data_IF_016378873890
#
_entry.id   IF_016378873890
#
_cell.length_a   1.000
_cell.length_b   1.000
_cell.length_c   1.000
_cell.angle_alpha   90.00
_cell.angle_beta   90.00
_cell.angle_gamma   90.00
#
_symmetry.space_group_name_H-M   'P 1'
#
loop_
_entity.id
_entity.type
_entity.pdbx_description
1 polymer ?
#
# COMPACT_ATOMS: atom_id res chain seq x y z
N UNK A 1 0.75 19.45 -13.05
CA UNK A 1 -0.77 20.59 -12.92
C UNK A 1 -1.12 21.37 -11.78
N UNK A 2 -1.40 22.46 -11.63
CA UNK A 2 -1.88 23.65 -10.61
C UNK A 2 -2.09 22.50 -9.24
N UNK A 3 -2.99 21.51 -9.48
CA UNK A 3 -3.45 20.51 -8.43
C UNK A 3 -2.87 19.87 -7.90
N UNK A 4 -1.47 19.44 -8.16
CA UNK A 4 -0.44 18.36 -7.68
C UNK A 4 0.54 19.30 -7.05
N UNK A 5 0.52 20.74 -7.36
CA UNK A 5 1.26 21.72 -6.40
C UNK A 5 0.24 22.01 -5.06
N UNK A 6 -0.41 22.18 -5.25
CA UNK A 6 -1.52 22.46 -3.87
C UNK A 6 -1.72 21.31 -3.22
N UNK A 7 -1.49 19.92 -3.30
CA UNK A 7 -1.45 18.48 -2.49
C UNK A 7 0.07 19.03 -2.22
N UNK A 8 1.18 19.18 -2.82
CA UNK A 8 2.84 18.76 -2.00
C UNK A 8 2.80 20.08 -1.19
N UNK A 9 1.69 21.17 -1.50
CA UNK A 9 1.93 22.37 -0.28
C UNK A 9 1.11 22.41 1.00
N UNK A 10 0.23 21.67 0.73
CA UNK A 10 -0.83 21.32 1.84
C UNK A 10 0.06 19.89 2.82
N UNK A 11 0.49 19.02 2.23
CA UNK A 11 1.56 17.67 3.13
C UNK A 11 2.75 18.67 3.37
N UNK A 12 3.40 19.28 3.03
CA UNK A 12 4.29 20.21 3.78
C UNK A 12 4.17 21.06 4.89
N UNK A 13 2.60 21.36 5.36
CA UNK A 13 2.08 22.00 6.29
C UNK A 13 1.50 20.72 7.22
N UNK A 14 1.28 19.44 7.11
CA UNK A 14 0.66 18.67 7.79
C UNK A 14 1.71 18.07 8.94
N UNK A 15 1.81 18.00 10.03
CA UNK A 15 2.93 17.26 11.13
C UNK A 15 3.05 15.43 10.79
N UNK A 16 3.84 15.17 10.57
CA UNK A 16 4.30 14.14 10.48
C UNK A 16 3.23 12.77 10.69
N UNK A 17 2.90 13.36 12.31
CA UNK A 17 1.80 12.20 12.67
C UNK A 17 0.53 12.33 12.54
N UNK A 18 0.43 13.25 11.19
CA UNK A 18 -1.25 13.06 11.15
C UNK A 18 -0.90 13.03 9.50
N UNK A 19 -0.38 12.87 8.82
CA UNK A 19 0.22 12.54 7.24
C UNK A 19 -0.82 10.93 6.93
N UNK A 20 -1.42 11.10 6.26
CA UNK A 20 -2.53 10.24 5.42
C UNK A 20 -1.59 8.70 5.69
N UNK A 21 -2.32 7.59 6.53
CA UNK A 21 -1.69 6.08 6.04
C UNK A 21 -1.92 5.71 4.63
N UNK A 22 -1.38 4.75 4.38
CA UNK A 22 -2.00 4.05 3.18
C UNK A 22 -1.84 2.31 3.90
N UNK A 23 -3.51 2.21 3.54
CA UNK A 23 -4.01 1.14 4.31
C UNK A 23 -4.13 0.02 3.32
N UNK A 24 -4.30 -1.04 3.21
CA UNK A 24 -5.41 -2.16 2.11
C UNK A 24 -5.75 -3.69 2.95
N UNK A 25 -6.46 -4.30 3.00
CA UNK A 25 -6.80 -5.41 2.69
C UNK A 25 -7.19 -6.69 2.06
N UNK A 26 -6.66 -7.94 1.60
CA UNK A 26 -6.87 -8.69 0.74
C UNK A 26 -6.79 -10.53 1.05
N UNK A 27 -7.87 -10.79 0.27
CA UNK A 27 -8.04 -12.13 0.76
C UNK A 27 -7.56 -12.86 -1.11
N UNK A 28 -6.84 -14.00 -0.60
CA UNK A 28 -6.58 -14.76 -2.08
C UNK A 28 -6.49 -16.40 -1.85
N UNK A 29 -6.51 -17.04 -2.89
CA UNK A 29 -6.84 -16.91 -3.98
C UNK A 29 -8.79 -16.72 -4.03
N UNK A 30 -9.45 -15.85 -4.74
CA UNK A 30 -10.83 -15.61 -4.76
C UNK A 30 -12.16 -17.05 -4.23
N UNK A 31 -11.39 -17.75 -5.31
CA UNK A 31 -12.35 -19.09 -5.53
C UNK A 31 -12.27 -19.95 -3.82
N UNK A 32 -11.11 -19.81 -3.52
CA UNK A 32 -11.01 -20.71 -2.51
C UNK A 32 -9.71 -20.09 -1.30
N UNK A 33 -10.10 -19.08 -0.84
CA UNK A 33 -9.53 -18.56 0.42
C UNK A 33 -8.55 -18.66 1.09
N UNK A 34 -6.83 -18.94 1.12
CA UNK A 34 -6.23 -19.49 1.76
C UNK A 34 -4.98 -18.44 2.57
N UNK A 35 -5.34 -17.40 2.45
CA UNK A 35 -4.26 -16.05 2.83
C UNK A 35 -5.42 -15.34 2.88
N UNK A 36 -5.11 -14.65 4.02
CA UNK A 36 -6.14 -12.83 4.03
C UNK A 36 -5.03 -12.23 4.68
N UNK A 37 -5.07 -11.24 4.22
CA UNK A 37 -3.59 -9.90 4.64
C UNK A 37 -4.36 -8.73 4.73
N UNK A 38 -3.77 -8.53 6.04
CA UNK A 38 -3.66 -6.72 6.02
C UNK A 38 -2.35 -5.96 5.73
N UNK A 39 -2.28 -4.73 5.45
CA UNK A 39 -1.20 -3.94 5.10
C UNK A 39 -1.55 -2.79 5.29
N UNK A 40 -0.59 -2.23 6.18
CA UNK A 40 -0.55 -0.46 7.05
C UNK A 40 0.35 -0.28 6.62
N UNK A 41 0.80 1.45 6.02
CA UNK A 41 2.02 1.58 5.89
C UNK A 41 1.96 3.21 6.05
N UNK A 42 2.25 3.45 7.61
CA UNK A 42 2.34 4.74 8.21
C UNK A 42 2.77 5.90 7.32
N UNK A 43 1.78 7.44 6.94
CA UNK A 43 2.01 8.06 5.96
C UNK A 43 2.81 7.57 4.84
N UNK A 44 2.20 6.39 4.33
CA UNK A 44 1.84 6.56 3.15
C UNK A 44 1.32 6.74 1.93
N UNK A 45 0.27 7.68 2.89
CA UNK A 45 -0.60 8.91 1.80
C UNK A 45 -1.53 7.91 1.15
N UNK A 46 -1.82 7.63 -0.07
CA UNK A 46 -2.98 6.75 -0.76
C UNK A 46 -2.77 5.05 -0.69
N UNK A 47 -3.46 4.57 -0.63
CA UNK A 47 -3.78 2.90 -0.52
C UNK A 47 -2.97 2.49 -1.62
N UNK A 48 -3.00 3.20 -2.63
CA UNK A 48 -2.10 2.63 -3.90
C UNK A 48 -0.23 1.62 -3.41
N UNK A 49 0.05 2.34 -2.36
CA UNK A 49 1.45 1.54 -2.11
C UNK A 49 0.99 0.52 -1.18
N UNK A 50 0.00 0.20 -0.23
CA UNK A 50 -0.34 -0.44 0.50
C UNK A 50 -0.55 -1.95 -0.45
N UNK A 51 -1.62 -1.34 -1.22
CA UNK A 51 -2.15 -2.30 -2.22
C UNK A 51 -0.66 -3.07 -3.23
N UNK A 52 0.13 -2.26 -3.53
CA UNK A 52 0.86 -2.63 -4.48
C UNK A 52 1.98 -3.46 -3.80
N UNK A 53 2.34 -3.55 -2.55
CA UNK A 53 2.99 -3.84 -1.79
C UNK A 53 2.15 -5.24 -1.23
N UNK A 54 0.65 -5.25 -0.96
CA UNK A 54 0.22 -6.54 -0.62
C UNK A 54 0.26 -7.40 -1.93
N UNK A 55 0.18 -6.79 -2.95
CA UNK A 55 0.39 -8.03 -4.19
C UNK A 55 1.76 -8.98 -4.32
N UNK A 56 2.71 -7.76 -3.75
CA UNK A 56 4.02 -8.39 -3.95
C UNK A 56 4.22 -9.56 -2.63
N UNK A 57 3.81 -9.66 -1.83
CA UNK A 57 3.18 -10.29 -0.48
C UNK A 57 2.95 -11.81 -0.91
N UNK A 58 1.40 -11.25 -1.28
CA UNK A 58 0.61 -12.51 -2.11
C UNK A 58 1.09 -13.13 -2.85
N UNK A 59 1.76 -12.78 -3.93
CA UNK A 59 2.65 -13.54 -5.30
C UNK A 59 4.08 -14.15 -4.78
N UNK A 60 4.32 -14.09 -3.82
CA UNK A 60 5.56 -14.30 -2.93
C UNK A 60 5.03 -15.74 -1.59
N UNK A 61 4.29 -15.51 -1.62
CA UNK A 61 3.18 -16.95 -0.88
C UNK A 61 2.69 -17.43 -1.63
N UNK A 62 1.60 -17.47 -2.44
CA UNK A 62 0.97 -17.64 -3.38
C UNK A 62 1.13 -18.51 -4.46
N UNK A 63 2.62 -17.77 -5.32
CA UNK A 63 3.13 -18.43 -6.28
C UNK A 63 4.77 -18.96 -5.90
N UNK A 64 5.08 -18.78 -4.74
CA UNK A 64 7.03 -19.39 -4.67
C UNK A 64 7.53 -18.05 -5.03
N UNK A 65 7.13 -16.89 -6.09
CA UNK A 65 7.80 -16.34 -6.32
C UNK A 65 8.73 -15.23 -5.72
N UNK A 66 9.90 -14.88 -5.73
CA UNK A 66 11.10 -14.55 -4.48
C UNK A 66 11.20 -12.71 -5.16
N UNK A 67 10.61 -11.88 -4.28
CA UNK A 67 10.91 -10.61 -4.64
C UNK A 67 12.49 -10.18 -5.30
N UNK A 68 12.14 -9.51 -6.23
CA UNK A 68 13.17 -8.80 -6.68
C UNK A 68 14.18 -7.65 -6.28
N UNK A 69 15.33 -7.72 -5.65
CA UNK A 69 15.99 -6.24 -5.00
C UNK A 69 16.18 -5.56 -5.72
N UNK A 70 15.32 -4.36 -6.03
CA UNK A 70 15.87 -3.36 -6.38
C UNK A 70 16.37 -2.26 -5.56
#
# INVERSE_FOLDING_TARGET
TLEKQKTLERNKKIPNQFQDHAWFIAVAPAAKPRLALAVLVENGGHSSLAASLSKLMMEAYLLDKKPVPH
#
